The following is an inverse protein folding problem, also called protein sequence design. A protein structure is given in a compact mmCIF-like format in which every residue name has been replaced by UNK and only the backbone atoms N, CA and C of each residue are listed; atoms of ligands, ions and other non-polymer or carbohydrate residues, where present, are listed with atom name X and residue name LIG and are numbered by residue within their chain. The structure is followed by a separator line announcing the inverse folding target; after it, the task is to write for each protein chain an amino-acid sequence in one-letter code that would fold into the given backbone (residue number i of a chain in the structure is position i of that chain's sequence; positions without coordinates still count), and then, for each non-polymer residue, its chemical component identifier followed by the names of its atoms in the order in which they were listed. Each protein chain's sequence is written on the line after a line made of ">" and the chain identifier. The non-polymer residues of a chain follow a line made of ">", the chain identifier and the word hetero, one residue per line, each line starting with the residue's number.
data_IF_683733306261
#
_entry.id   IF_683733306261
#
_cell.length_a   1.000
_cell.length_b   1.000
_cell.length_c   1.000
_cell.angle_alpha   90.00
_cell.angle_beta   90.00
_cell.angle_gamma   90.00
#
_symmetry.space_group_name_H-M   'P 1'
#
loop_
_entity.id
_entity.type
_entity.pdbx_description
1 polymer ?
#
# COMPACT_ATOMS: atom_id res chain seq x y z
N UNK A 1 -21.95 -21.40 -31.35
CA UNK A 1 -21.52 -19.63 -30.97
C UNK A 1 -20.96 -19.17 -31.25
N UNK A 2 -21.11 -18.33 -32.44
CA UNK A 2 -20.52 -16.90 -33.67
C UNK A 2 -19.61 -16.53 -32.19
N UNK A 3 -18.69 -16.15 -33.20
CA UNK A 3 -17.82 -14.64 -32.17
C UNK A 3 -18.51 -13.44 -32.42
N UNK A 4 -19.00 -13.13 -33.27
CA UNK A 4 -20.65 -11.88 -32.87
C UNK A 4 -20.95 -11.78 -31.84
N UNK A 5 -21.71 -13.72 -31.78
CA UNK A 5 -22.46 -13.52 -30.28
C UNK A 5 -21.61 -13.33 -29.01
N UNK A 6 -20.46 -13.31 -28.72
CA UNK A 6 -19.59 -13.18 -28.06
C UNK A 6 -18.74 -12.03 -27.90
N UNK A 7 -18.79 -11.43 -28.89
CA UNK A 7 -18.30 -10.19 -28.84
C UNK A 7 -19.65 -9.36 -28.45
N UNK A 8 -20.89 -9.53 -28.64
CA UNK A 8 -22.07 -8.53 -28.07
C UNK A 8 -22.63 -9.31 -26.99
N UNK A 9 -22.28 -10.17 -26.60
CA UNK A 9 -22.26 -10.64 -25.03
C UNK A 9 -20.93 -10.02 -23.75
N UNK A 10 -19.95 -9.79 -24.44
CA UNK A 10 -18.54 -8.90 -23.78
C UNK A 10 -19.23 -7.46 -23.71
N UNK A 11 -19.73 -6.83 -25.08
CA UNK A 11 -19.90 -5.55 -25.26
C UNK A 11 -21.34 -4.86 -24.02
N UNK A 12 -22.49 -5.84 -24.33
CA UNK A 12 -23.26 -5.83 -23.27
C UNK A 12 -23.12 -5.93 -21.63
N UNK A 13 -22.18 -6.50 -21.49
CA UNK A 13 -21.92 -7.02 -19.90
C UNK A 13 -21.14 -5.89 -19.51
N UNK A 14 -20.13 -5.72 -20.06
CA UNK A 14 -18.93 -4.31 -19.56
C UNK A 14 -19.45 -3.38 -18.79
N UNK A 15 -20.95 -2.96 -18.95
CA UNK A 15 -21.15 -1.56 -18.20
C UNK A 15 -21.93 -2.24 -16.64
N UNK A 16 -21.92 -3.51 -17.16
CA UNK A 16 -22.29 -3.66 -15.75
C UNK A 16 -21.84 -4.47 -14.63
N UNK A 17 -20.45 -3.52 -14.72
CA UNK A 17 -19.14 -3.98 -13.80
C UNK A 17 -18.93 -2.72 -13.19
N UNK A 18 -19.28 -2.22 -11.99
CA UNK A 18 -19.06 -1.74 -10.94
C UNK A 18 -17.80 -1.63 -10.17
N UNK A 19 -16.55 -1.63 -11.46
CA UNK A 19 -15.22 -0.74 -10.69
C UNK A 19 -14.49 0.66 -10.87
N UNK A 20 -13.25 0.51 -10.29
CA UNK A 20 -13.26 2.40 -9.60
C UNK A 20 -12.67 2.96 -11.00
N UNK A 21 -12.08 1.99 -12.55
CA UNK A 21 -11.74 2.90 -13.34
C UNK A 21 -11.49 1.92 -14.35
N UNK A 22 -10.42 2.11 -15.64
CA UNK A 22 -10.61 1.57 -17.10
C UNK A 22 -9.28 0.33 -16.85
N UNK A 23 -8.49 0.45 -15.83
CA UNK A 23 -7.89 -0.57 -16.26
C UNK A 23 -7.83 -1.97 -15.89
N UNK A 24 -8.70 -2.86 -15.59
CA UNK A 24 -9.43 -3.79 -15.88
C UNK A 24 -10.47 -4.23 -16.40
N UNK A 25 -10.96 -3.05 -17.63
CA UNK A 25 -11.46 -3.59 -18.98
C UNK A 25 -11.10 -4.70 -19.60
N UNK A 26 -9.81 -4.87 -19.97
CA UNK A 26 -9.33 -5.83 -20.52
C UNK A 26 -9.25 -7.67 -19.90
N UNK A 27 -8.91 -7.33 -18.80
CA UNK A 27 -9.53 -8.59 -18.00
C UNK A 27 -10.96 -8.75 -18.18
N UNK A 28 -11.62 -8.12 -17.69
CA UNK A 28 -13.24 -8.22 -17.56
C UNK A 28 -13.96 -8.99 -19.14
N UNK A 29 -13.18 -7.94 -20.81
CA UNK A 29 -13.45 -8.97 -21.31
C UNK A 29 -12.97 -10.45 -21.47
N UNK A 30 -11.87 -10.43 -21.17
CA UNK A 30 -11.02 -11.69 -21.14
C UNK A 30 -11.97 -12.71 -20.36
N UNK A 31 -12.65 -12.36 -18.78
CA UNK A 31 -13.20 -13.26 -18.27
C UNK A 31 -14.54 -13.56 -18.60
N UNK A 32 -15.37 -12.70 -19.68
CA UNK A 32 -17.00 -12.99 -20.09
C UNK A 32 -16.50 -13.80 -21.86
N UNK A 33 -15.48 -13.48 -21.94
CA UNK A 33 -15.33 -14.60 -23.27
C UNK A 33 -14.70 -15.69 -22.77
N UNK A 34 -14.14 -16.12 -21.52
CA UNK A 34 -13.83 -17.43 -20.61
C UNK A 34 -14.91 -18.20 -20.22
N UNK A 35 -16.21 -17.17 -20.17
CA UNK A 35 -17.70 -17.38 -19.30
C UNK A 35 -18.50 -17.77 -20.54
N UNK A 36 -18.59 -17.15 -21.68
CA UNK A 36 -19.01 -17.68 -22.89
C UNK A 36 -18.56 -18.91 -23.53
N UNK A 37 -17.29 -19.45 -23.62
CA UNK A 37 -16.82 -20.54 -24.57
C UNK A 37 -16.73 -21.90 -22.95
N UNK A 38 -17.22 -21.52 -21.90
CA UNK A 38 -17.01 -22.23 -20.75
C UNK A 38 -18.45 -22.67 -20.55
N UNK A 39 -19.57 -22.37 -21.17
CA UNK A 39 -21.03 -22.92 -21.23
C UNK A 39 -21.84 -21.80 -20.84
N UNK A 40 -21.56 -20.38 -20.33
CA UNK A 40 -22.29 -19.60 -19.53
C UNK A 40 -23.59 -19.41 -20.51
N UNK A 41 -24.70 -18.93 -19.99
CA UNK A 41 -25.65 -18.83 -21.01
C UNK A 41 -25.58 -17.34 -21.37
N UNK A 42 -25.23 -16.97 -22.89
CA UNK A 42 -24.61 -15.44 -22.85
C UNK A 42 -26.11 -14.59 -23.31
N UNK A 43 -27.29 -15.00 -23.11
CA UNK A 43 -28.19 -14.52 -22.20
C UNK A 43 -28.64 -13.93 -21.49
N UNK A 44 -27.51 -14.46 -20.05
CA UNK A 44 -28.28 -13.89 -18.77
C UNK A 44 -26.64 -13.21 -18.59
N UNK A 45 -27.10 -11.78 -18.22
CA UNK A 45 -26.32 -10.66 -17.48
C UNK A 45 -25.21 -11.49 -16.48
N UNK A 46 -24.14 -10.37 -16.87
CA UNK A 46 -22.93 -10.88 -15.72
C UNK A 46 -22.77 -9.67 -15.05
N UNK A 47 -22.56 -9.34 -13.68
CA UNK A 47 -22.37 -8.38 -12.89
C UNK A 47 -21.20 -8.14 -12.33
N UNK A 48 -20.56 -7.42 -12.09
CA UNK A 48 -19.30 -7.48 -10.97
C UNK A 48 -18.64 -6.77 -10.56
N UNK A 49 -18.16 -6.42 -9.68
CA UNK A 49 -17.44 -4.91 -8.93
C UNK A 49 -16.26 -5.44 -8.64
N UNK A 50 -15.58 -3.96 -7.83
CA UNK A 50 -14.44 -3.98 -7.38
C UNK A 50 -14.81 -4.08 -5.54
N UNK A 51 -14.03 -4.97 -5.30
CA UNK A 51 -14.36 -5.28 -4.00
C UNK A 51 -12.43 -5.61 -2.86
N UNK A 52 -12.28 -5.30 -2.03
CA UNK A 52 -11.11 -4.76 -1.21
C UNK A 52 -9.88 -5.09 -2.58
N UNK A 53 -9.42 -4.24 -3.66
CA UNK A 53 -8.59 -4.47 -4.33
C UNK A 53 -8.32 -5.47 -5.65
N UNK A 54 -10.03 -5.92 -5.58
CA UNK A 54 -10.06 -6.98 -6.57
C UNK A 54 -11.32 -7.21 -7.28
N UNK A 55 -10.95 -7.75 -8.35
CA UNK A 55 -11.96 -7.74 -8.96
C UNK A 55 -13.42 -9.42 -8.78
N UNK A 56 -14.82 -8.76 -8.13
CA UNK A 56 -15.67 -9.61 -8.05
C UNK A 56 -16.73 -9.72 -8.95
N UNK A 57 -16.48 -11.12 -9.59
CA UNK A 57 -17.72 -11.41 -10.16
C UNK A 57 -18.66 -12.89 -9.57
N UNK A 58 -19.64 -12.61 -9.26
CA UNK A 58 -19.96 -13.67 -8.04
C UNK A 58 -21.51 -14.39 -9.52
N UNK A 59 -20.67 -15.35 -9.89
CA UNK A 59 -22.26 -15.71 -10.77
C UNK A 59 -21.97 -17.47 -10.24
N UNK A 60 -23.23 -18.35 -10.52
CA UNK A 60 -23.88 -19.58 -9.97
C UNK A 60 -24.54 -20.26 -11.21
N UNK A 61 -24.38 -21.36 -11.45
CA UNK A 61 -24.92 -22.44 -11.43
C UNK A 61 -25.42 -23.59 -11.51
N UNK A 62 -26.73 -24.10 -11.28
CA UNK A 62 -27.03 -25.57 -10.67
C UNK A 62 -26.80 -26.80 -11.12
N UNK A 63 -25.61 -26.56 -12.60
CA UNK A 63 -24.77 -27.72 -12.87
C UNK A 63 -23.47 -27.50 -12.38
N UNK A 64 -23.01 -28.57 -11.51
CA UNK A 64 -22.13 -28.33 -10.74
C UNK A 64 -20.72 -28.82 -11.21
N UNK A 65 -20.67 -29.17 -13.19
CA UNK A 65 -19.72 -29.21 -13.73
C UNK A 65 -19.56 -28.19 -14.29
N UNK A 66 -20.30 -26.96 -14.70
CA UNK A 66 -20.18 -25.84 -15.14
C UNK A 66 -19.86 -24.85 -14.00
N UNK A 67 -20.53 -24.95 -12.71
CA UNK A 67 -20.22 -23.56 -11.40
C UNK A 67 -19.08 -24.17 -11.57
N UNK A 68 -18.07 -25.52 -11.47
CA UNK A 68 -16.81 -25.52 -11.19
C UNK A 68 -16.01 -24.67 -12.22
N UNK A 69 -16.27 -24.86 -13.17
CA UNK A 69 -15.61 -24.02 -14.40
C UNK A 69 -15.91 -22.48 -14.32
N UNK A 70 -16.99 -22.09 -13.99
CA UNK A 70 -17.27 -20.39 -13.62
C UNK A 70 -16.32 -20.37 -12.41
N UNK A 71 -16.58 -21.21 -11.48
CA UNK A 71 -15.54 -20.77 -10.18
C UNK A 71 -14.28 -20.32 -10.30
N UNK A 72 -13.66 -21.40 -11.55
CA UNK A 72 -11.93 -21.37 -11.76
C UNK A 72 -11.71 -19.84 -12.77
N UNK A 73 -12.68 -19.85 -13.11
CA UNK A 73 -12.75 -18.71 -14.27
C UNK A 73 -12.51 -16.94 -13.45
N UNK A 74 -13.46 -16.98 -12.07
CA UNK A 74 -13.50 -16.03 -11.51
C UNK A 74 -12.04 -15.94 -10.48
N UNK A 75 -12.21 -17.10 -10.08
CA UNK A 75 -10.86 -16.99 -8.94
C UNK A 75 -9.56 -16.67 -9.94
N UNK A 76 -9.54 -17.12 -11.15
CA UNK A 76 -8.28 -16.37 -12.13
C UNK A 76 -7.92 -14.97 -12.03
N UNK A 77 -9.85 -14.40 -12.40
CA UNK A 77 -9.60 -13.42 -12.41
C UNK A 77 -9.98 -12.11 -11.60
N UNK A 78 -10.30 -12.96 -10.64
CA UNK A 78 -9.85 -11.56 -8.87
C UNK A 78 -8.29 -12.01 -8.53
N UNK A 79 -7.77 -13.41 -8.68
CA UNK A 79 -6.01 -13.32 -8.49
C UNK A 79 -5.42 -12.07 -9.20
N UNK A 80 -5.86 -12.02 -10.92
CA UNK A 80 -5.07 -11.28 -11.68
C UNK A 80 -5.45 -9.70 -11.50
N UNK A 81 -6.66 -9.43 -11.08
CA UNK A 81 -7.55 -7.93 -11.07
C UNK A 81 -6.27 -7.27 -9.90
N UNK A 82 -6.30 -8.36 -8.77
CA UNK A 82 -4.92 -7.99 -7.61
C UNK A 82 -3.69 -7.67 -8.37
N UNK A 83 -3.39 -8.01 -9.11
CA UNK A 83 -1.46 -7.57 -9.45
C UNK A 83 -1.75 -6.72 -10.65
N UNK A 84 -3.19 -6.13 -10.84
CA UNK A 84 -2.82 -5.23 -12.25
C UNK A 84 -3.96 -3.96 -11.53
N UNK A 85 -3.26 -2.89 -11.67
CA UNK A 85 -3.39 -1.34 -11.53
C UNK A 85 -5.06 -1.14 -11.94
N UNK A 86 -5.65 -1.10 -11.16
CA UNK A 86 -7.31 -0.61 -11.37
C UNK A 86 -7.48 0.67 -12.46
N UNK A 87 -6.24 1.17 -12.45
CA UNK A 87 -6.69 2.64 -13.43
C UNK A 87 -6.25 2.73 -14.37
N UNK A 88 -4.66 1.76 -15.03
CA UNK A 88 -4.02 1.62 -16.29
C UNK A 88 -4.07 0.33 -16.86
N UNK A 89 -4.39 -0.86 -16.20
CA UNK A 89 -4.47 -1.76 -16.39
C UNK A 89 -2.57 -2.16 -16.22
N UNK A 90 -1.52 -1.57 -15.78
CA UNK A 90 -0.05 -2.44 -15.68
C UNK A 90 0.25 -3.39 -14.06
N UNK A 91 0.92 -4.01 -14.08
CA UNK A 91 1.34 -4.41 -12.74
C UNK A 91 1.23 -3.65 -12.05
N UNK A 92 0.42 -3.58 -10.93
CA UNK A 92 -0.14 -3.18 -9.74
C UNK A 92 0.09 -4.00 -8.66
N UNK A 93 0.17 -3.45 -7.15
CA UNK A 93 0.45 -4.10 -5.79
C UNK A 93 -0.94 -3.59 -5.26
N UNK A 94 -1.61 -4.40 -4.46
CA UNK A 94 -2.25 -4.06 -3.13
C UNK A 94 -1.90 -3.07 -2.45
N UNK A 95 -2.89 -1.53 -2.15
CA UNK A 95 -2.02 -0.53 -1.66
C UNK A 95 -3.56 -0.50 -0.60
N UNK A 96 -3.54 0.26 0.46
CA UNK A 96 -4.10 0.82 1.02
C UNK A 96 -4.69 2.37 0.86
N UNK A 97 -5.35 3.27 1.09
CA UNK A 97 -5.46 4.34 1.13
C UNK A 97 -6.94 4.79 1.50
N UNK A 98 -6.66 6.07 2.51
CA UNK A 98 -7.59 6.03 3.35
C UNK A 98 -8.20 4.76 3.94
N UNK A 99 -7.92 3.74 4.73
CA UNK A 99 -8.69 2.83 4.94
C UNK A 99 -9.30 1.81 4.01
N UNK A 100 -9.34 2.16 2.48
CA UNK A 100 -9.68 1.58 1.31
C UNK A 100 -8.31 0.49 0.63
N UNK A 101 -8.76 -0.61 0.54
CA UNK A 101 -7.81 -1.54 -0.25
C UNK A 101 -8.04 -0.98 -2.05
N UNK A 102 -7.09 -0.68 -2.64
CA UNK A 102 -7.15 -1.22 -3.82
C UNK A 102 -6.07 -1.29 -4.48
N UNK A 103 -5.48 -1.95 -5.74
CA UNK A 103 -4.99 -2.55 -6.68
C UNK A 103 -3.83 -1.31 -7.40
N UNK A 104 -3.21 -0.85 -7.10
CA UNK A 104 -2.40 0.27 -7.75
C UNK A 104 -1.25 0.11 -8.29
N UNK A 105 -0.62 0.65 -9.49
CA UNK A 105 0.81 1.01 -9.83
C UNK A 105 1.20 1.99 -8.68
N UNK A 106 2.82 1.81 -8.79
CA UNK A 106 3.56 2.98 -7.59
C UNK A 106 3.02 4.49 -8.01
N UNK A 107 3.03 4.92 -9.26
CA UNK A 107 2.66 6.14 -9.84
C UNK A 107 1.33 6.44 -9.37
N UNK A 108 0.41 5.71 -9.81
CA UNK A 108 -0.94 6.37 -9.20
C UNK A 108 -1.54 5.67 -7.98
N UNK A 109 -0.53 5.25 -6.93
CA UNK A 109 -0.37 5.51 -5.55
C UNK A 109 0.25 6.49 -5.31
N UNK A 110 1.89 7.35 -5.74
CA UNK A 110 1.56 8.42 -5.61
C UNK A 110 0.85 9.58 -5.44
N UNK A 111 0.37 9.25 -7.10
CA UNK A 111 -0.79 10.36 -7.18
C UNK A 111 -2.10 10.53 -6.38
N UNK A 112 -2.08 9.65 -5.37
CA UNK A 112 -3.24 9.42 -4.36
C UNK A 112 -2.65 9.95 -3.06
N UNK A 113 -1.28 9.30 -2.59
CA UNK A 113 -0.81 9.46 -1.52
C UNK A 113 0.62 10.23 -2.18
N UNK A 114 1.02 11.35 -1.76
CA UNK A 114 1.45 12.63 -2.67
C UNK A 114 2.92 12.22 -1.24
N UNK A 115 4.53 12.39 -1.95
CA UNK A 115 5.08 12.37 -1.36
C UNK A 115 5.32 14.31 -1.06
N UNK A 116 5.83 13.76 0.79
CA UNK A 116 5.27 15.13 1.34
C UNK A 116 7.26 16.01 1.14
N UNK A 117 7.42 16.79 0.17
CA UNK A 117 8.45 18.02 -0.34
C UNK A 117 8.43 19.55 1.17
N UNK A 118 9.48 18.96 1.71
CA UNK A 118 9.97 20.02 2.46
C UNK A 118 11.04 21.21 1.50
N UNK A 119 10.92 22.28 1.13
CA UNK A 119 12.11 23.19 1.07
C UNK A 119 12.95 23.73 2.18
N UNK A 120 14.51 24.44 1.89
CA UNK A 120 15.02 25.19 2.72
C UNK A 120 14.38 26.43 3.21
N UNK A 121 13.32 27.46 2.60
CA UNK A 121 12.03 27.97 3.18
C UNK A 121 10.78 27.48 3.52
N UNK A 122 10.99 26.07 4.04
CA UNK A 122 10.05 24.96 5.39
C UNK A 122 8.90 25.79 4.47
N UNK A 123 8.68 25.44 3.46
CA UNK A 123 7.48 25.30 2.29
C UNK A 123 7.18 23.64 2.53
N UNK A 124 5.84 23.19 2.53
CA UNK A 124 5.28 22.24 2.04
C UNK A 124 4.77 22.05 0.76
N UNK A 125 4.66 20.94 0.30
CA UNK A 125 4.37 20.82 -1.13
C UNK A 125 3.96 19.37 -1.15
N UNK A 126 2.85 19.21 -1.83
CA UNK A 126 2.30 18.10 -2.81
C UNK A 126 2.35 18.48 -4.09
N UNK A 127 2.97 17.20 -5.07
CA UNK A 127 3.10 16.92 -6.39
C UNK A 127 3.78 18.70 -6.94
N UNK A 128 4.77 18.55 -6.03
CA UNK A 128 5.29 20.26 -6.43
C UNK A 128 4.95 22.04 -6.01
N UNK A 129 3.14 21.59 -5.90
CA UNK A 129 2.23 22.91 -5.65
C UNK A 129 2.84 22.89 -3.71
N UNK A 130 2.81 23.99 -3.58
CA UNK A 130 2.86 24.79 -2.09
C UNK A 130 1.72 25.01 -1.51
N UNK A 131 1.51 23.72 -0.34
CA UNK A 131 0.21 23.82 0.47
C UNK A 131 0.00 24.44 1.34
N UNK A 132 1.59 24.79 2.28
CA UNK A 132 1.43 25.63 3.37
C UNK A 132 2.84 26.16 3.46
N UNK A 133 3.49 27.41 4.09
CA UNK A 133 5.11 27.13 4.69
C UNK A 133 4.60 27.46 6.17
N UNK A 134 5.94 26.16 7.21
CA UNK A 134 5.56 26.09 8.47
C UNK A 134 5.67 27.44 9.51
N UNK A 135 6.61 28.83 8.48
CA UNK A 135 6.33 30.01 9.37
C UNK A 135 4.92 30.65 9.83
N UNK A 136 4.01 30.51 8.74
CA UNK A 136 2.52 31.13 8.53
C UNK A 136 1.53 30.23 9.29
N UNK A 137 1.96 29.21 10.12
CA UNK A 137 1.11 28.52 11.20
C UNK A 137 0.98 28.88 12.31
N UNK A 138 0.08 28.94 12.84
CA UNK A 138 -0.54 29.25 14.52
C UNK A 138 0.24 27.95 15.43
N UNK A 139 -0.62 26.84 15.60
CA UNK A 139 -1.14 26.00 15.36
C UNK A 139 -0.46 24.44 15.07
N UNK A 140 -0.09 23.38 15.67
CA UNK A 140 -0.72 21.66 15.20
C UNK A 140 -1.32 21.11 16.06
N UNK A 141 -2.26 20.73 15.88
CA UNK A 141 -2.80 19.60 16.39
C UNK A 141 -2.27 17.83 15.93
N UNK A 142 -2.23 17.59 17.10
CA UNK A 142 -2.04 15.71 16.74
C UNK A 142 -3.32 14.94 16.90
N UNK A 143 -3.32 14.11 16.03
CA UNK A 143 -4.10 12.80 16.38
C UNK A 143 -3.71 11.54 16.31
N UNK A 144 -4.18 10.62 17.05
CA UNK A 144 -4.20 9.16 17.40
C UNK A 144 -2.93 8.89 17.11
N UNK A 145 -1.72 9.17 18.42
CA UNK A 145 -0.37 8.51 19.06
C UNK A 145 0.57 9.37 18.00
N UNK A 146 0.65 10.37 17.29
CA UNK A 146 1.42 11.16 15.98
C UNK A 146 1.32 10.46 15.40
N UNK A 147 -0.18 9.75 14.48
CA UNK A 147 -0.22 9.65 13.44
C UNK A 147 -1.02 10.46 12.38
N UNK A 148 -1.23 11.80 13.17
CA UNK A 148 -2.04 12.65 12.14
C UNK A 148 -1.76 13.79 12.53
N UNK A 149 -1.40 15.02 11.65
CA UNK A 149 -1.00 16.21 11.83
C UNK A 149 -1.85 16.92 11.32
N UNK A 150 -2.84 17.91 12.04
CA UNK A 150 -3.90 19.25 11.94
C UNK A 150 -2.66 20.50 11.63
N UNK A 151 -2.66 21.19 10.31
CA UNK A 151 -2.07 22.53 10.74
C UNK A 151 -3.52 23.66 10.81
N UNK A 152 -2.66 24.90 11.63
CA UNK A 152 -4.02 26.11 11.51
C UNK A 152 -2.93 27.40 11.62
N UNK A 153 -3.54 28.32 10.75
CA UNK A 153 -2.26 29.26 10.59
C UNK A 153 -3.32 30.42 9.83
N UNK A 154 -2.37 31.37 9.99
CA UNK A 154 -3.31 32.72 9.20
C UNK A 154 -2.67 33.00 7.44
N UNK A 155 -4.28 32.99 6.80
CA UNK A 155 -3.97 33.42 5.53
C UNK A 155 -4.07 31.59 4.85
N UNK A 156 -4.19 30.00 5.62
CA UNK A 156 -4.51 28.55 4.92
C UNK A 156 -6.24 28.96 5.41
N UNK A 157 -6.53 28.41 3.60
CA UNK A 157 -7.86 28.47 3.64
C UNK A 157 -8.71 27.50 4.80
N UNK A 158 -10.05 28.41 5.21
CA UNK A 158 -10.88 27.43 6.20
C UNK A 158 -11.21 25.98 5.79
N UNK A 159 -10.95 26.52 4.40
CA UNK A 159 -11.76 25.11 3.45
C UNK A 159 -11.00 24.11 3.68
N UNK A 160 -10.03 24.57 3.49
CA UNK A 160 -8.40 23.51 2.62
C UNK A 160 -7.93 23.24 4.63
N UNK A 161 -8.70 22.68 5.31
CA UNK A 161 -7.74 22.28 6.80
C UNK A 161 -6.34 21.50 6.11
N UNK A 162 -5.49 22.09 6.60
CA UNK A 162 -4.12 20.86 6.09
C UNK A 162 -3.72 19.64 6.85
N UNK A 163 -4.69 18.49 6.49
CA UNK A 163 -4.26 17.35 7.22
C UNK A 163 -3.20 16.96 6.92
N UNK A 164 -2.28 16.07 7.20
CA UNK A 164 -0.91 15.17 7.14
C UNK A 164 -1.35 13.60 7.97
N UNK A 165 -0.84 12.65 7.28
CA UNK A 165 -1.09 11.40 7.54
C UNK A 165 -0.03 10.97 7.99
N UNK A 166 0.25 9.58 8.77
CA UNK A 166 1.54 8.69 8.71
C UNK A 166 1.75 7.49 7.40
N UNK A 167 0.73 7.29 6.38
CA UNK A 167 0.63 6.98 5.39
C UNK A 167 1.28 7.52 4.14
N UNK A 168 1.35 9.38 4.68
CA UNK A 168 2.15 9.50 3.25
C UNK A 168 3.58 9.69 3.59
N UNK A 169 4.40 9.55 2.79
CA UNK A 169 5.49 9.45 2.94
C UNK A 169 6.52 10.57 3.36
N UNK A 170 7.49 10.56 4.20
CA UNK A 170 7.96 11.74 4.61
C UNK A 170 6.87 12.66 5.30
N UNK A 171 6.17 11.88 6.28
CA UNK A 171 5.61 12.40 7.70
C UNK A 171 6.17 12.60 9.01
N UNK A 172 6.91 11.48 9.12
CA UNK A 172 7.87 11.50 9.89
C UNK A 172 8.92 12.75 10.13
N UNK A 173 9.11 12.90 8.56
CA UNK A 173 10.15 14.07 8.42
C UNK A 173 9.45 14.93 8.60
N UNK A 174 8.06 15.76 8.72
CA UNK A 174 7.26 16.58 8.35
C UNK A 174 7.31 16.69 10.15
N UNK A 175 6.53 15.82 10.84
CA UNK A 175 6.85 16.06 12.24
C UNK A 175 7.89 16.30 13.15
N UNK A 176 9.45 16.08 12.46
CA UNK A 176 10.50 16.19 12.85
C UNK A 176 11.07 17.72 12.59
N UNK A 177 10.09 18.02 11.71
CA UNK A 177 10.41 19.58 11.36
C UNK A 177 9.86 20.48 11.56
N UNK A 178 8.26 20.18 11.80
CA UNK A 178 7.72 21.05 12.73
C UNK A 178 8.07 21.95 13.59
N UNK A 179 8.45 23.04 14.11
CA UNK A 179 8.78 23.83 15.44
C UNK A 179 8.07 23.40 16.50
N UNK A 180 8.63 22.98 17.21
CA UNK A 180 8.20 22.74 18.64
C UNK A 180 7.26 23.54 19.45
N UNK A 181 7.37 24.81 19.58
CA UNK A 181 6.83 25.45 20.34
C UNK A 181 5.12 25.77 19.59
N UNK A 182 4.70 25.27 18.53
CA UNK A 182 3.48 24.91 17.65
C UNK A 182 2.59 23.75 17.79
N UNK A 183 3.28 23.08 18.81
CA UNK A 183 2.25 22.04 19.27
C UNK A 183 2.08 22.27 20.85
N UNK A 184 1.29 21.85 21.90
CA UNK A 184 0.81 22.03 23.01
C UNK A 184 2.22 21.38 23.69
N UNK A 185 2.54 21.66 24.85
CA UNK A 185 3.48 21.43 25.93
C UNK A 185 3.55 19.84 25.99
N UNK A 186 2.68 19.10 26.16
CA UNK A 186 2.24 17.74 26.04
C UNK A 186 2.82 16.97 24.90
N UNK A 187 2.51 17.39 23.91
CA UNK A 187 3.03 16.78 22.73
C UNK A 187 4.31 17.10 22.48
N UNK A 188 4.51 18.59 23.05
CA UNK A 188 6.13 18.83 22.67
C UNK A 188 7.32 17.79 23.31
N UNK A 189 6.94 17.32 24.52
CA UNK A 189 7.72 15.97 25.46
C UNK A 189 7.72 14.80 24.59
N UNK A 190 5.95 14.69 23.72
CA UNK A 190 5.70 13.35 23.02
C UNK A 190 6.52 12.90 22.02
N UNK A 191 6.73 14.23 20.99
CA UNK A 191 7.43 14.39 19.85
C UNK A 191 8.76 14.23 20.60
N UNK A 192 9.65 15.03 20.83
CA UNK A 192 10.73 14.91 21.51
C UNK A 192 11.48 13.25 22.21
N UNK A 193 10.60 12.70 22.85
CA UNK A 193 10.42 11.80 23.53
C UNK A 193 10.70 10.45 22.31
N UNK A 194 9.49 10.80 21.32
CA UNK A 194 9.30 9.77 20.03
C UNK A 194 10.65 9.62 19.18
N UNK A 195 11.07 10.99 18.90
CA UNK A 195 12.44 10.27 18.23
C UNK A 195 13.37 10.33 18.62
N UNK A 196 14.25 10.98 19.95
CA UNK A 196 14.78 10.28 21.02
C UNK A 196 14.88 9.02 20.80
N UNK A 197 13.96 8.39 21.60
CA UNK A 197 13.75 6.92 21.93
C UNK A 197 14.10 5.65 20.28
N UNK A 198 13.67 6.08 19.30
CA UNK A 198 13.59 5.40 17.77
C UNK A 198 15.14 4.31 18.25
N UNK A 199 14.81 3.26 18.20
CA UNK A 199 15.62 1.91 17.69
C UNK A 199 16.23 1.71 16.68
N UNK A 200 17.58 0.93 16.37
CA UNK A 200 17.99 0.27 15.34
C UNK A 200 17.33 -0.69 14.87
N UNK A 201 16.78 -0.77 13.65
CA UNK A 201 16.06 -1.91 12.81
C UNK A 201 17.21 -2.70 12.14
N UNK A 202 17.58 -4.01 12.53
CA UNK A 202 17.81 -4.58 12.47
C UNK A 202 17.55 -5.62 10.55
N UNK A 203 16.09 -5.62 10.37
CA UNK A 203 15.68 -5.92 9.18
C UNK A 203 16.01 -4.91 8.00
N UNK A 204 15.34 -3.50 7.87
CA UNK A 204 16.04 -2.86 7.36
C UNK A 204 17.22 -1.94 7.19
N UNK A 205 17.56 -2.15 8.22
CA UNK A 205 18.55 -0.99 8.41
C UNK A 205 19.06 0.44 8.81
N UNK A 206 17.50 0.80 9.58
CA UNK A 206 17.05 2.25 9.75
C UNK A 206 17.30 2.35 10.94
N UNK A 207 17.32 3.38 12.20
CA UNK A 207 16.48 4.01 13.15
C UNK A 207 15.09 4.57 13.29
N UNK A 208 14.46 3.36 13.45
CA UNK A 208 12.87 3.70 12.67
C UNK A 208 12.43 2.77 13.66
N UNK A 209 13.05 1.98 14.78
CA UNK A 209 12.28 1.39 15.30
C UNK A 209 11.82 2.13 16.64
N UNK A 210 9.97 2.36 16.89
CA UNK A 210 9.00 2.36 17.51
C UNK A 210 8.42 1.91 18.40
N UNK A 211 7.91 1.34 20.11
CA UNK A 211 7.61 0.20 20.24
C UNK A 211 7.50 -0.87 19.67
N UNK A 212 6.70 -1.77 19.19
CA UNK A 212 6.96 -3.22 18.87
C UNK A 212 6.98 -3.40 17.16
N UNK A 213 7.46 -1.42 16.73
CA UNK A 213 7.64 -2.32 14.99
C UNK A 213 8.47 -1.00 14.65
N UNK A 214 9.05 -1.42 13.49
CA UNK A 214 9.79 -0.70 12.81
C UNK A 214 8.83 0.24 12.00
N UNK A 215 8.86 1.64 12.12
CA UNK A 215 8.01 2.84 11.28
C UNK A 215 7.99 2.88 9.73
N UNK A 216 9.49 2.13 9.14
CA UNK A 216 9.75 2.10 7.81
C UNK A 216 9.45 0.77 7.32
N UNK A 217 9.52 0.00 7.67
CA UNK A 217 9.61 -1.73 7.11
C UNK A 217 8.92 -2.41 7.73
N UNK A 218 7.75 -1.96 9.02
CA UNK A 218 6.71 -2.50 9.72
C UNK A 218 7.24 -4.11 10.35
N UNK A 219 7.64 -4.53 10.04
CA UNK A 219 8.50 -5.39 10.68
C UNK A 219 8.22 -5.64 12.24
N UNK A 220 8.08 -6.10 13.21
CA UNK A 220 8.63 -6.53 14.52
C UNK A 220 10.27 -6.84 14.71
N UNK A 221 10.52 -5.98 15.78
CA UNK A 221 12.00 -6.44 15.74
C UNK A 221 11.92 -7.96 17.10
N UNK A 222 12.86 -8.95 16.57
CA UNK A 222 12.91 -9.96 17.38
C UNK A 222 12.51 -9.82 19.14
N UNK A 223 11.81 -10.86 19.15
CA UNK A 223 11.33 -10.91 20.90
C UNK A 223 11.86 -12.62 21.53
N UNK A 224 12.49 -12.41 22.32
CA UNK A 224 12.09 -13.35 23.20
C UNK A 224 11.31 -14.89 23.75
N UNK A 225 10.14 -14.58 23.01
CA UNK A 225 8.90 -14.63 23.40
C UNK A 225 9.31 -16.51 22.75
N UNK A 226 8.56 -17.85 23.27
CA UNK A 226 8.42 -18.74 23.10
C UNK A 226 7.61 -19.03 21.66
N UNK A 227 6.93 -18.42 21.21
CA UNK A 227 6.93 -18.24 19.86
C UNK A 227 7.38 -17.85 18.64
N UNK A 228 8.68 -16.79 18.52
CA UNK A 228 9.39 -16.68 17.88
C UNK A 228 10.37 -17.52 17.62
N UNK A 229 10.78 -18.19 19.21
CA UNK A 229 12.21 -19.21 19.08
C UNK A 229 11.07 -20.98 18.53
N UNK A 230 10.29 -20.80 19.01
CA UNK A 230 9.12 -22.26 17.93
C UNK A 230 9.42 -22.11 16.35
N UNK A 231 8.92 -20.23 15.92
CA UNK A 231 9.06 -20.58 14.67
C UNK A 231 10.17 -20.60 13.87
N UNK A 232 10.81 -19.96 14.30
CA UNK A 232 11.88 -19.47 13.60
C UNK A 232 13.86 -20.43 14.13
N UNK A 233 13.74 -20.71 15.74
CA UNK A 233 14.81 -20.99 16.55
C UNK A 233 15.70 -19.96 16.88
N UNK A 234 16.26 -19.43 16.02
CA UNK A 234 17.00 -17.79 16.66
C UNK A 234 16.68 -16.62 15.91
N UNK A 235 17.58 -15.94 16.25
CA UNK A 235 17.32 -14.54 15.91
C UNK A 235 18.04 -14.14 14.51
N UNK A 236 18.72 -14.84 14.30
CA UNK A 236 19.37 -14.85 13.09
C UNK A 236 18.21 -15.22 11.81
N UNK A 237 17.87 -16.58 11.72
CA UNK A 237 16.93 -16.87 11.11
C UNK A 237 16.00 -15.97 10.74
N UNK A 238 15.26 -15.76 11.46
CA UNK A 238 14.29 -14.50 11.75
C UNK A 238 14.21 -13.31 11.07
N UNK A 239 15.91 -12.53 10.66
CA UNK A 239 16.12 -11.25 10.26
C UNK A 239 16.33 -11.74 9.34
N UNK A 240 17.05 -12.79 9.19
CA UNK A 240 17.36 -13.20 7.37
C UNK A 240 16.25 -13.29 6.58
N UNK A 241 14.69 -14.00 7.13
CA UNK A 241 13.73 -14.68 6.53
C UNK A 241 12.76 -13.09 6.45
N UNK A 242 12.88 -12.48 7.29
CA UNK A 242 12.67 -10.45 6.94
C UNK A 242 13.21 -9.76 5.86
N UNK A 243 14.82 -9.83 6.32
CA UNK A 243 15.04 -9.00 5.38
C UNK A 243 15.11 -9.77 3.97
N UNK A 244 14.78 -11.30 3.56
CA UNK A 244 14.51 -11.63 2.34
C UNK A 244 13.09 -10.88 1.52
N UNK A 245 12.16 -10.76 2.53
CA UNK A 245 11.04 -10.77 2.19
C UNK A 245 10.98 -9.23 1.76
N UNK A 246 11.56 -8.23 2.77
CA UNK A 246 11.87 -6.53 2.66
C UNK A 246 13.03 -6.86 1.31
N UNK A 247 13.52 -7.64 0.99
CA UNK A 247 14.32 -7.41 -0.05
C UNK A 247 14.01 -7.76 -1.50
N UNK A 248 12.63 -8.95 -1.17
CA UNK A 248 11.84 -9.18 -2.71
C UNK A 248 11.14 -7.83 -3.33
N UNK A 249 10.61 -7.02 -2.00
CA UNK A 249 9.82 -6.03 -2.63
C UNK A 249 8.90 -5.90 -3.10
N UNK A 250 8.01 -7.37 -2.94
CA UNK A 250 7.00 -7.62 -3.85
C UNK A 250 6.01 -7.09 -3.40
N UNK A 251 5.59 -5.86 -2.46
CA UNK A 251 4.68 -4.87 -2.40
C UNK A 251 5.41 -3.44 -2.99
N UNK A 252 6.42 -3.71 -3.06
CA UNK A 252 7.22 -2.23 -3.84
C UNK A 252 7.34 -1.21 -3.25
N UNK A 253 7.34 -1.72 -1.31
CA UNK A 253 7.05 -0.89 -0.37
C UNK A 253 9.18 -0.27 -0.43
N UNK A 254 10.47 -0.50 -0.79
CA UNK A 254 11.64 -0.35 -0.86
C UNK A 254 11.18 1.09 -2.17
N UNK A 255 10.53 0.60 -3.24
CA UNK A 255 10.82 1.65 -4.08
C UNK A 255 9.88 3.02 -4.09
N UNK A 256 8.77 2.41 -2.74
CA UNK A 256 7.95 3.75 -2.11
C UNK A 256 9.36 4.62 -1.07
N UNK A 257 9.85 3.70 -0.63
CA UNK A 257 10.78 4.65 0.91
C UNK A 257 11.74 5.46 0.33
N UNK A 258 12.42 5.00 -1.24
CA UNK A 258 13.22 6.05 -1.99
C UNK A 258 12.93 7.58 -1.98
N UNK A 259 11.91 8.24 -1.77
CA UNK A 259 11.31 9.03 -1.81
C UNK A 259 11.02 9.32 0.28
N UNK A 260 10.97 8.46 0.98
CA UNK A 260 10.98 8.70 2.33
C UNK A 260 12.61 9.12 2.99
N UNK A 261 12.73 10.35 3.61
CA UNK A 261 14.21 10.50 4.41
C UNK A 261 13.63 11.22 6.17
N UNK A 262 13.15 10.37 6.53
CA UNK A 262 12.61 10.50 8.00
C UNK A 262 13.24 10.09 8.81
N UNK A 263 13.99 8.74 8.32
CA UNK A 263 15.09 7.72 9.39
C UNK A 263 16.02 7.95 8.99
N UNK A 264 16.88 7.93 9.73
CA UNK A 264 18.88 7.61 9.47
C UNK A 264 18.87 6.15 9.45
N UNK A 265 20.23 5.83 8.31
CA UNK A 265 20.78 5.01 8.08
C UNK A 265 21.46 4.65 9.31
N UNK A 266 21.61 3.09 9.66
CA UNK A 266 22.56 2.29 10.89
C UNK A 266 23.82 2.27 10.23
N UNK A 267 25.09 2.63 10.04
CA UNK A 267 26.40 2.89 9.30
C UNK A 267 26.84 0.91 9.01
N UNK A 268 26.81 0.77 10.07
CA UNK A 268 27.31 -0.96 10.76
C UNK A 268 25.49 -2.21 10.23
N UNK A 269 24.90 -1.29 9.51
CA UNK A 269 23.90 -2.30 9.35
C UNK A 269 24.56 -4.04 8.06
N UNK A 270 24.11 -5.20 8.55
CA UNK A 270 24.25 -6.09 8.31
C UNK A 270 22.92 -7.10 7.28
N UNK A 271 23.90 -7.39 6.16
CA UNK A 271 22.48 -8.50 5.33
C UNK A 271 23.03 -9.57 5.68
N UNK A 272 22.02 -10.57 6.23
CA UNK A 272 22.26 -11.67 6.75
C UNK A 272 22.24 -12.84 5.92
N UNK A 273 21.52 -12.50 4.59
CA UNK A 273 20.98 -13.28 3.48
C UNK A 273 22.08 -13.53 2.09
N UNK A 274 22.34 -14.95 1.45
CA UNK A 274 23.05 -14.60 0.28
C UNK A 274 22.12 -14.60 -0.91
N UNK A 275 22.80 -14.60 -2.03
CA UNK A 275 21.69 -14.67 -3.12
C UNK A 275 21.53 -16.11 -3.39
N UNK A 276 22.46 -17.20 -3.08
CA UNK A 276 21.60 -18.49 -3.40
C UNK A 276 20.09 -18.54 -2.42
N UNK A 277 20.01 -18.20 -0.84
CA UNK A 277 18.90 -17.68 0.40
C UNK A 277 17.72 -17.54 -0.82
N UNK A 278 17.92 -16.29 -1.55
CA UNK A 278 17.08 -15.82 -2.33
C UNK A 278 16.56 -16.56 -3.34
N UNK A 279 17.12 -17.53 -3.75
CA UNK A 279 16.84 -18.28 -5.25
C UNK A 279 15.93 -19.43 -4.62
N UNK A 280 16.53 -20.05 -3.26
CA UNK A 280 15.39 -20.77 -2.71
C UNK A 280 14.45 -20.64 -2.40
N UNK A 281 14.07 -19.07 -1.58
CA UNK A 281 12.93 -18.79 -1.33
C UNK A 281 11.86 -18.12 -2.11
N UNK A 282 12.54 -17.59 -3.64
CA UNK A 282 11.50 -17.54 -4.56
C UNK A 282 11.11 -18.91 -5.50
N UNK A 283 11.52 -20.08 -5.11
CA UNK A 283 11.03 -21.25 -5.52
C UNK A 283 10.13 -21.77 -4.36
N UNK A 284 9.65 -21.34 -3.27
CA UNK A 284 8.95 -21.76 -2.35
C UNK A 284 7.24 -20.95 -2.91
N UNK A 285 7.71 -19.45 -3.50
CA UNK A 285 6.67 -18.65 -4.20
C UNK A 285 5.89 -18.70 -5.15
N UNK A 286 6.98 -19.37 -6.17
CA UNK A 286 6.35 -20.20 -7.93
C UNK A 286 6.57 -21.39 -7.73
#
# INVERSE_FOLDING_TARGET
>A
MGQEEIDSFIERNLKNFSVNSTGWRDLIRQMLFEFAIGGWNIENDVFGKEKFGELRCNIYSENEELNATLKNITDKYSKLSAKTCEICGSEGKMRTIDSWQTTLCLSHFLEQQPVIEIDAELNIKLKGKKILNLKDVTNVEVEYDLQGLWFTGNGLDEEEQTYFSWQQPNYYLLLKTVPLHLFSEEIQYDVSEFFNNLQDCEICGYKAIHQRECLRCHHEPWSDSESFIEDYGEKSSYIKDCQIEFFIDEDDYEKYFKYDRSFEKVPDHQILFSHNDLNEYEKLLF
#
